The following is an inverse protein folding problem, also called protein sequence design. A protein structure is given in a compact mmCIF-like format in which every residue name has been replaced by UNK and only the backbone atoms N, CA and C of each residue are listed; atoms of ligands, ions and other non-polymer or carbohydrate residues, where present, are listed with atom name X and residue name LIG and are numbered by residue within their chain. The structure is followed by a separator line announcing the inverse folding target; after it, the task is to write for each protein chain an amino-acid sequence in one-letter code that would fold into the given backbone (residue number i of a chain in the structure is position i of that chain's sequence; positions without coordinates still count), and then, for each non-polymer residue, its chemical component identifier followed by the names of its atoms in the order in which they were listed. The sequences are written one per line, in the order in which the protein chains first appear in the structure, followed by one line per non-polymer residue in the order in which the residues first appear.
data_IF_123490640728
#
_entry.id   IF_123490640728
#
_cell.length_a   1.000
_cell.length_b   1.000
_cell.length_c   1.000
_cell.angle_alpha   90.00
_cell.angle_beta   90.00
_cell.angle_gamma   90.00
#
_symmetry.space_group_name_H-M   'P 1'
#
loop_
_entity.id
_entity.type
_entity.pdbx_description
1 polymer ?
#
# COMPACT_ATOMS: atom_id res chain seq x y z
N UNK A 1 16.69 14.18 -11.21
CA UNK A 1 15.84 14.23 -11.72
C UNK A 1 14.56 14.79 -11.29
N UNK A 2 13.96 16.34 -11.14
CA UNK A 2 13.11 16.68 -10.66
C UNK A 2 11.44 16.30 -10.65
N UNK A 3 10.62 16.24 -9.57
CA UNK A 3 8.93 16.21 -10.09
C UNK A 3 8.89 16.76 -10.63
N UNK A 4 8.45 17.88 -11.14
CA UNK A 4 8.39 19.25 -11.87
C UNK A 4 8.39 18.51 -13.74
N UNK A 5 10.08 18.03 -13.79
CA UNK A 5 10.37 17.61 -14.78
C UNK A 5 10.25 15.99 -15.12
N UNK A 6 9.34 15.71 -14.31
CA UNK A 6 8.81 14.34 -14.45
C UNK A 6 7.36 14.52 -15.38
N UNK A 7 6.77 15.76 -14.74
CA UNK A 7 5.73 15.87 -14.97
C UNK A 7 5.59 16.35 -16.30
N UNK A 8 6.37 17.41 -16.64
CA UNK A 8 6.75 18.12 -17.48
C UNK A 8 6.86 17.07 -19.34
N UNK A 9 7.79 16.09 -18.89
CA UNK A 9 7.79 15.17 -19.69
C UNK A 9 7.13 13.97 -19.91
N UNK A 10 5.99 13.90 -19.01
CA UNK A 10 4.76 12.94 -19.45
C UNK A 10 5.54 11.72 -18.66
N UNK A 11 6.54 11.84 -17.83
CA UNK A 11 6.64 10.33 -17.42
C UNK A 11 6.11 9.89 -15.91
N UNK A 12 5.64 11.05 -15.44
CA UNK A 12 4.67 10.63 -14.52
C UNK A 12 3.32 11.12 -15.16
N UNK A 13 2.32 10.73 -14.83
CA UNK A 13 0.63 11.02 -15.42
C UNK A 13 -0.19 10.44 -14.48
N UNK A 14 -1.56 11.09 -14.63
CA UNK A 14 -2.60 10.27 -14.11
C UNK A 14 -3.09 9.87 -14.30
N UNK A 15 -3.58 8.34 -13.64
CA UNK A 15 -4.17 7.20 -14.13
C UNK A 15 -5.26 7.11 -14.12
N UNK A 16 -6.40 7.22 -15.08
CA UNK A 16 -7.63 7.37 -15.09
C UNK A 16 -8.50 6.15 -14.02
N UNK A 17 -7.52 4.94 -14.40
CA UNK A 17 -8.22 3.91 -13.57
C UNK A 17 -7.80 3.71 -12.10
N UNK A 18 -7.24 5.32 -11.11
CA UNK A 18 -6.54 4.60 -10.25
C UNK A 18 -7.79 5.00 -9.23
N UNK A 19 -8.88 5.67 -9.25
CA UNK A 19 -10.13 5.80 -8.20
C UNK A 19 -10.58 4.04 -8.42
N UNK A 20 -10.97 3.15 -9.27
CA UNK A 20 -11.06 1.99 -9.70
C UNK A 20 -10.61 0.93 -8.59
N UNK A 21 -9.02 1.29 -8.02
CA UNK A 21 -8.23 0.39 -7.55
C UNK A 21 -8.32 0.78 -5.88
N UNK A 22 -9.15 1.72 -5.85
CA UNK A 22 -8.68 2.25 -4.18
C UNK A 22 -9.63 0.94 -3.54
N UNK A 23 -10.59 0.49 -3.39
CA UNK A 23 -11.52 -0.65 -3.05
C UNK A 23 -10.74 -1.62 -2.42
N UNK A 24 -9.97 -2.15 -3.63
CA UNK A 24 -9.21 -3.50 -3.68
C UNK A 24 -8.02 -3.24 -3.29
N UNK A 25 -7.52 -1.56 -2.70
CA UNK A 25 -6.40 -1.76 -1.94
C UNK A 25 -6.55 -1.54 -0.44
N UNK A 26 -7.55 -1.12 0.28
CA UNK A 26 -8.23 -1.45 1.14
C UNK A 26 -8.83 -2.57 1.85
N UNK A 27 -9.24 -3.17 1.04
CA UNK A 27 -9.11 -4.40 1.12
C UNK A 27 -7.63 -5.70 1.38
N UNK A 28 -7.13 -5.34 0.44
CA UNK A 28 -5.77 -5.77 0.51
C UNK A 28 -4.89 -5.41 2.16
N UNK A 29 -5.20 -4.10 2.04
CA UNK A 29 -4.57 -3.79 3.40
C UNK A 29 -5.04 -3.79 4.91
N UNK A 30 -6.48 -4.35 4.82
CA UNK A 30 -7.31 -4.87 6.33
C UNK A 30 -6.81 -6.80 5.85
N UNK A 31 -6.91 -7.30 4.99
CA UNK A 31 -6.21 -8.61 5.49
C UNK A 31 -4.81 -8.79 5.67
N UNK A 32 -3.70 -7.64 5.56
CA UNK A 32 -2.51 -7.35 5.82
C UNK A 32 -2.60 -7.40 7.39
N UNK A 33 -3.58 -6.07 7.77
CA UNK A 33 -3.58 -6.19 8.92
C UNK A 33 -4.08 -7.25 9.63
N UNK A 34 -4.80 -8.06 9.32
CA UNK A 34 -5.45 -9.20 10.52
C UNK A 34 -4.23 -10.30 10.12
N UNK A 35 -3.60 -10.29 9.34
CA UNK A 35 -2.42 -11.32 9.53
C UNK A 35 -1.22 -10.49 10.33
N UNK A 36 -1.26 -9.45 10.56
CA UNK A 36 0.00 -8.95 11.18
C UNK A 36 -0.39 -9.05 12.79
N UNK A 37 -1.90 -9.13 12.88
CA UNK A 37 -2.40 -9.12 14.52
C UNK A 37 -1.92 -10.39 14.99
N UNK A 38 -2.59 -11.25 14.08
CA UNK A 38 -2.08 -12.81 14.51
C UNK A 38 -0.58 -13.43 14.52
N UNK A 39 -0.19 -12.86 13.08
CA UNK A 39 1.89 -13.32 13.80
C UNK A 39 2.16 -12.28 15.09
N UNK A 40 1.61 -11.47 15.40
CA UNK A 40 1.99 -11.15 16.76
C UNK A 40 1.74 -12.10 18.16
N UNK A 41 0.11 -12.26 17.79
CA UNK A 41 -0.23 -13.33 18.93
C UNK A 41 0.78 -14.28 18.66
N UNK A 42 1.38 -14.81 17.66
CA UNK A 42 2.32 -16.48 17.83
C UNK A 42 3.85 -16.11 18.01
N UNK A 43 4.41 -14.23 18.28
CA UNK A 43 5.39 -14.20 18.37
C UNK A 43 6.10 -14.01 17.27
N UNK A 44 5.89 -14.58 15.63
CA UNK A 44 6.39 -14.13 14.68
C UNK A 44 6.47 -13.02 14.13
N UNK A 45 7.24 -12.18 14.71
CA UNK A 45 7.77 -10.88 14.65
C UNK A 45 8.17 -10.00 13.18
N UNK A 46 9.11 -11.30 12.69
CA UNK A 46 9.76 -11.03 11.59
C UNK A 46 8.23 -10.69 10.00
N UNK A 47 7.00 -11.73 10.33
CA UNK A 47 6.57 -11.62 9.63
C UNK A 47 5.20 -10.58 9.65
N UNK A 48 5.19 -10.29 11.72
CA UNK A 48 4.24 -8.82 11.65
C UNK A 48 4.56 -7.38 11.20
N UNK A 49 6.25 -7.66 11.08
CA UNK A 49 6.17 -6.45 10.64
C UNK A 49 6.20 -6.24 9.39
N UNK A 50 6.62 -6.97 8.54
CA UNK A 50 6.30 -7.65 7.07
C UNK A 50 4.77 -6.96 6.88
N UNK A 51 4.17 -8.30 7.47
CA UNK A 51 2.54 -7.79 7.12
C UNK A 51 1.57 -6.21 7.94
N UNK A 52 2.21 -5.39 8.47
CA UNK A 52 2.05 -4.37 9.13
C UNK A 52 2.58 -3.01 7.99
N UNK A 53 4.06 -3.29 7.45
CA UNK A 53 4.67 -2.98 6.40
C UNK A 53 3.35 -2.87 4.99
N UNK A 54 3.07 -3.94 5.08
CA UNK A 54 2.41 -3.98 3.80
C UNK A 54 0.66 -3.32 4.04
N UNK A 55 0.43 -4.00 4.91
CA UNK A 55 -0.59 -3.04 5.15
C UNK A 55 -0.76 -1.53 5.18
N UNK A 56 0.11 -0.60 5.91
CA UNK A 56 0.39 0.44 5.63
C UNK A 56 0.56 1.07 4.01
N UNK A 57 1.44 0.12 3.51
CA UNK A 57 1.77 0.64 1.73
C UNK A 57 -0.03 0.75 1.16
N UNK A 58 -0.81 -0.60 1.45
CA UNK A 58 -2.21 -0.51 0.51
C UNK A 58 -2.90 0.42 1.30
N UNK A 59 -2.88 0.97 2.35
CA UNK A 59 -3.66 2.26 2.68
C UNK A 59 -3.20 3.69 1.89
N UNK A 60 -1.51 3.52 1.72
CA UNK A 60 -1.08 4.85 1.35
C UNK A 60 -1.45 5.22 0.41
N UNK A 61 -1.17 3.98 -0.25
CA UNK A 61 -1.59 3.57 -2.35
C UNK A 61 -3.24 3.68 -2.20
N UNK A 62 -3.86 3.98 -1.69
CA UNK A 62 -5.56 4.22 -1.78
C UNK A 62 -5.82 5.50 -1.29
N UNK A 63 -4.91 6.49 -1.06
CA UNK A 63 -5.23 7.95 -0.81
C UNK A 63 -5.00 9.00 -2.77
#
# INVERSE_FOLDING_TARGET
MKFEECIDKGLIKKDPGATGRVDNSLKIAERFLKSARKNLETEEYEMTEIAAYNSGFHSARAL
#
